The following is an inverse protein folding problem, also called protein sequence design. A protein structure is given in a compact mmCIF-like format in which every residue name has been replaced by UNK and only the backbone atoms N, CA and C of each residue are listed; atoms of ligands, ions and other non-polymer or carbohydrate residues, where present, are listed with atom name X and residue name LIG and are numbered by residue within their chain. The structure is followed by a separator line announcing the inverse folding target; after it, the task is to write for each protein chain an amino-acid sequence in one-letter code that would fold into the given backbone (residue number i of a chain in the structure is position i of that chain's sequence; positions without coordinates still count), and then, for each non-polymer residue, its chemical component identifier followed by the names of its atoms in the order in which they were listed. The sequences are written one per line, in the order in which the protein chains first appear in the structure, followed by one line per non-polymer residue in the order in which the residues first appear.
data_IF_442902372630
#
_entry.id   IF_442902372630
#
_cell.length_a   1.000
_cell.length_b   1.000
_cell.length_c   1.000
_cell.angle_alpha   90.00
_cell.angle_beta   90.00
_cell.angle_gamma   90.00
#
_symmetry.space_group_name_H-M   'P 1'
#
loop_
_entity.id
_entity.type
_entity.pdbx_description
1 polymer ?
#
# COMPACT_ATOMS: atom_id res chain seq x y z
N UNK A 1 62.12 22.99 51.35
CA UNK A 1 60.83 23.72 51.67
C UNK A 1 60.75 24.98 50.55
N UNK A 2 59.95 25.77 50.13
CA UNK A 2 58.60 24.99 49.67
C UNK A 2 58.70 25.60 48.11
N UNK A 3 57.93 24.55 47.27
CA UNK A 3 56.91 24.99 46.02
C UNK A 3 55.45 25.32 46.73
N UNK A 4 54.73 26.11 46.48
CA UNK A 4 54.45 26.69 45.06
C UNK A 4 53.77 28.55 45.37
N UNK A 5 53.09 28.55 43.59
CA UNK A 5 52.38 28.06 42.42
C UNK A 5 52.04 29.66 41.22
N UNK A 6 52.49 29.39 40.28
CA UNK A 6 51.65 29.75 39.39
C UNK A 6 49.99 28.86 38.92
N UNK A 7 48.88 29.68 39.18
CA UNK A 7 47.70 29.40 38.82
C UNK A 7 47.84 28.63 37.27
N UNK A 8 47.60 27.32 36.82
CA UNK A 8 46.82 27.12 35.70
C UNK A 8 45.15 27.03 36.24
N UNK A 9 44.88 28.27 35.02
CA UNK A 9 43.59 28.00 34.84
C UNK A 9 43.28 27.36 34.02
N UNK A 10 43.50 25.99 34.34
CA UNK A 10 42.67 24.61 33.01
C UNK A 10 41.12 25.47 33.01
N UNK A 11 41.76 26.60 31.57
CA UNK A 11 39.94 26.49 30.64
C UNK A 11 39.49 25.19 30.03
N UNK A 12 38.60 24.86 30.34
CA UNK A 12 38.18 24.04 29.48
C UNK A 12 38.28 23.50 28.16
N UNK A 13 39.08 23.16 27.37
CA UNK A 13 38.99 22.91 26.25
C UNK A 13 37.60 22.32 25.62
N UNK A 14 36.83 22.67 25.24
CA UNK A 14 36.20 22.71 24.63
C UNK A 14 35.97 22.47 23.13
N UNK A 15 36.75 21.26 23.22
CA UNK A 15 37.39 20.88 21.76
C UNK A 15 35.84 20.68 20.79
N UNK A 16 36.40 21.66 20.41
CA UNK A 16 34.40 21.38 18.55
C UNK A 16 34.92 20.22 17.99
N UNK A 17 33.37 19.43 18.16
CA UNK A 17 33.87 17.72 18.54
C UNK A 17 33.89 17.92 16.44
N UNK A 18 34.52 17.13 16.30
CA UNK A 18 35.96 16.34 15.02
C UNK A 18 34.68 16.18 14.22
N UNK A 19 34.50 16.68 12.78
CA UNK A 19 33.49 16.46 12.16
C UNK A 19 33.14 15.68 11.59
N UNK A 20 33.78 14.09 11.34
CA UNK A 20 33.33 13.05 11.28
C UNK A 20 31.84 13.08 12.61
N UNK A 21 31.73 13.48 13.79
CA UNK A 21 30.76 13.05 14.22
C UNK A 21 29.44 13.86 13.67
N UNK A 22 29.09 14.77 12.89
CA UNK A 22 28.22 15.27 12.35
C UNK A 22 28.06 14.58 11.16
N UNK A 23 28.85 13.91 10.41
CA UNK A 23 28.62 13.17 9.46
C UNK A 23 27.92 11.77 10.06
N UNK A 24 28.41 11.19 11.31
CA UNK A 24 27.57 10.15 12.01
C UNK A 24 26.06 10.44 12.15
N UNK A 25 25.96 11.72 12.97
CA UNK A 25 24.51 12.49 13.06
C UNK A 25 23.89 12.11 12.05
N UNK A 26 24.19 12.85 11.16
CA UNK A 26 23.33 12.94 10.06
C UNK A 26 23.30 11.84 9.37
N UNK A 27 24.14 10.72 9.19
CA UNK A 27 23.76 9.40 8.42
C UNK A 27 22.83 8.90 9.36
N UNK A 28 22.71 8.90 10.61
CA UNK A 28 21.68 7.92 11.71
C UNK A 28 20.41 8.83 11.40
N UNK A 29 20.30 9.88 11.22
CA UNK A 29 18.83 10.66 10.94
C UNK A 29 18.58 10.66 9.58
N UNK A 30 18.89 10.24 8.38
CA UNK A 30 18.59 10.12 7.61
C UNK A 30 18.43 8.72 7.32
N UNK A 31 19.16 7.71 7.89
CA UNK A 31 18.37 6.39 8.05
C UNK A 31 17.35 6.21 9.14
N UNK A 32 16.76 7.00 9.83
CA UNK A 32 15.71 6.86 10.52
C UNK A 32 14.53 7.45 10.22
N UNK A 33 14.59 8.63 8.92
CA UNK A 33 13.93 8.98 8.08
C UNK A 33 13.43 8.04 6.85
N UNK A 34 14.71 7.33 6.60
CA UNK A 34 14.64 6.35 5.25
C UNK A 34 13.74 5.25 5.59
N UNK A 35 13.90 4.66 7.31
CA UNK A 35 12.63 3.45 7.63
C UNK A 35 11.73 3.84 7.49
N UNK A 36 11.26 5.14 8.60
CA UNK A 36 9.97 5.67 8.51
C UNK A 36 9.40 5.78 7.42
N UNK A 37 9.58 6.57 6.69
CA UNK A 37 9.18 6.98 4.84
C UNK A 37 8.61 6.02 4.58
N UNK A 38 9.51 4.79 4.46
CA UNK A 38 9.87 3.21 3.52
C UNK A 38 8.07 2.26 4.39
N UNK A 39 8.53 2.49 5.86
CA UNK A 39 7.13 1.80 6.70
C UNK A 39 6.03 2.90 6.27
N UNK A 40 5.61 3.77 6.22
CA UNK A 40 4.82 4.77 5.81
C UNK A 40 3.89 4.36 4.86
N UNK A 41 5.05 4.80 3.51
CA UNK A 41 4.70 4.39 2.25
C UNK A 41 4.55 2.53 2.00
N UNK A 42 5.17 1.47 2.59
CA UNK A 42 4.62 0.33 2.82
C UNK A 42 3.42 -0.10 3.62
N UNK A 43 2.65 0.44 4.48
CA UNK A 43 1.42 0.76 5.20
C UNK A 43 0.37 1.41 3.79
N UNK A 44 0.94 2.25 3.42
CA UNK A 44 -0.51 2.78 2.36
C UNK A 44 -0.23 1.97 1.20
N UNK A 45 0.87 1.47 0.80
CA UNK A 45 0.29 0.64 -0.48
C UNK A 45 -0.09 -0.36 0.08
N UNK A 46 0.07 -1.34 1.53
CA UNK A 46 -1.03 -2.34 1.79
C UNK A 46 -2.94 -1.98 1.66
N UNK A 47 -3.10 -0.91 2.36
CA UNK A 47 -4.28 -0.11 2.28
C UNK A 47 -4.91 -0.52 0.72
N UNK A 48 -4.04 -0.02 -0.20
CA UNK A 48 -4.31 -0.29 -2.09
C UNK A 48 -5.07 -1.63 -2.15
N UNK A 49 -3.85 -2.38 -1.92
CA UNK A 49 -3.74 -4.02 -2.10
C UNK A 49 -5.33 -4.24 -0.93
N UNK A 50 -5.26 -4.32 -0.22
CA UNK A 50 -6.39 -4.82 1.09
C UNK A 50 -8.02 -4.31 0.21
N UNK A 51 -8.09 -3.07 -0.42
CA UNK A 51 -8.90 -2.45 -1.03
C UNK A 51 -9.42 -2.61 -2.26
N UNK A 52 -8.54 -3.12 -3.29
CA UNK A 52 -8.47 -4.22 -4.60
C UNK A 52 -8.85 -5.52 -4.05
N UNK A 53 -8.39 -6.38 -3.25
CA UNK A 53 -8.79 -7.74 -3.25
C UNK A 53 -10.65 -7.71 -2.72
N UNK A 54 -10.63 -6.73 -1.61
CA UNK A 54 -12.19 -6.46 -1.70
C UNK A 54 -12.83 -6.26 -3.01
N UNK A 55 -12.61 -5.59 -3.97
CA UNK A 55 -12.78 -5.33 -5.02
C UNK A 55 -12.73 -6.30 -6.13
N UNK A 56 -12.26 -7.50 -5.84
CA UNK A 56 -11.81 -8.72 -7.14
C UNK A 56 -12.91 -9.50 -5.94
N UNK A 57 -13.21 -9.93 -4.48
CA UNK A 57 -13.94 -10.64 -4.05
C UNK A 57 -15.34 -10.30 -4.12
N UNK A 58 -15.97 -9.03 -4.43
CA UNK A 58 -17.31 -8.56 -5.08
C UNK A 58 -17.35 -8.83 -6.55
N UNK A 59 -16.37 -8.51 -7.28
CA UNK A 59 -16.10 -8.86 -8.80
C UNK A 59 -16.55 -11.07 -8.70
N UNK A 60 -16.04 -11.58 -7.98
CA UNK A 60 -16.51 -12.83 -8.21
C UNK A 60 -17.61 -13.30 -7.24
N UNK A 61 -18.48 -12.65 -6.91
CA UNK A 61 -19.66 -12.78 -6.59
C UNK A 61 -20.77 -12.49 -7.65
N UNK A 62 -20.26 -11.31 -8.15
CA UNK A 62 -20.97 -11.23 -9.35
C UNK A 62 -21.03 -12.29 -10.81
N UNK A 63 -19.93 -12.61 -10.75
CA UNK A 63 -19.34 -13.57 -11.99
C UNK A 63 -20.10 -14.86 -11.44
N UNK A 64 -20.51 -15.26 -10.14
CA UNK A 64 -21.17 -16.38 -9.94
C UNK A 64 -22.68 -16.21 -9.76
N UNK A 65 -23.42 -15.10 -10.07
CA UNK A 65 -24.30 -14.47 -9.43
C UNK A 65 -24.96 -14.59 -11.01
N UNK A 66 -24.29 -14.48 -12.35
CA UNK A 66 -24.37 -14.25 -13.47
C UNK A 66 -24.52 -15.71 -13.42
N UNK A 67 -23.51 -16.58 -14.09
CA UNK A 67 -23.66 -17.98 -13.87
C UNK A 67 -25.27 -18.68 -13.52
N UNK A 68 -25.62 -17.94 -12.38
CA UNK A 68 -26.55 -18.53 -11.75
C UNK A 68 -27.61 -18.35 -12.21
N UNK A 69 -27.97 -17.09 -13.18
CA UNK A 69 -28.63 -16.43 -13.80
C UNK A 69 -28.91 -16.93 -15.14
N UNK A 70 -27.91 -17.06 -15.82
CA UNK A 70 -27.57 -17.76 -17.43
C UNK A 70 -27.75 -19.55 -17.32
N UNK A 71 -27.17 -20.30 -16.30
CA UNK A 71 -27.54 -21.31 -16.44
C UNK A 71 -28.57 -21.96 -15.88
N UNK A 72 -29.19 -20.95 -14.58
CA UNK A 72 -29.65 -21.84 -13.28
C UNK A 72 -28.84 -22.39 -12.33
N UNK A 73 -29.86 -22.69 -11.39
CA UNK A 73 -28.93 -23.62 -10.25
C UNK A 73 -29.41 -24.65 -10.48
N UNK A 74 -28.72 -26.21 -9.92
CA UNK A 74 -29.14 -27.49 -10.51
C UNK A 74 -30.24 -28.58 -9.29
N UNK A 75 -31.50 -27.71 -9.32
CA UNK A 75 -32.36 -27.49 -8.15
C UNK A 75 -33.71 -28.41 -8.84
N UNK A 76 -33.76 -29.64 -7.66
CA UNK A 76 -34.79 -30.50 -7.68
C UNK A 76 -35.90 -30.34 -7.11
N UNK A 77 -37.01 -29.63 -7.30
CA UNK A 77 -38.34 -29.71 -6.17
C UNK A 77 -39.73 -30.38 -7.04
N UNK A 78 -40.64 -30.97 -6.35
CA UNK A 78 -41.74 -31.41 -6.72
C UNK A 78 -43.19 -30.58 -6.25
N UNK A 79 -42.84 -29.24 -6.63
CA UNK A 79 -43.54 -28.02 -6.72
C UNK A 79 -43.46 -27.07 -7.95
N UNK A 80 -44.74 -26.81 -8.37
CA UNK A 80 -45.34 -25.62 -9.33
C UNK A 80 -44.95 -24.54 -9.14
N UNK A 81 -44.05 -24.18 -10.17
CA UNK A 81 -43.32 -22.71 -10.05
C UNK A 81 -44.44 -22.00 -11.33
N UNK A 82 -45.15 -21.04 -10.41
CA UNK A 82 -45.98 -20.34 -11.39
C UNK A 82 -45.39 -19.64 -12.10
N UNK A 83 -44.17 -18.75 -12.14
CA UNK A 83 -43.98 -18.02 -13.33
C UNK A 83 -42.37 -18.04 -13.06
N UNK A 84 -41.52 -17.92 -14.24
CA UNK A 84 -39.64 -18.15 -14.74
C UNK A 84 -39.21 -16.95 -14.72
N UNK A 85 -40.42 -16.11 -15.47
CA UNK A 85 -39.92 -14.88 -16.48
C UNK A 85 -39.58 -13.58 -15.58
N UNK A 86 -39.61 -13.53 -14.43
CA UNK A 86 -39.15 -12.68 -13.71
C UNK A 86 -38.18 -13.05 -12.15
N UNK A 87 -36.75 -12.46 -11.96
CA UNK A 87 -36.32 -12.56 -10.71
C UNK A 87 -36.26 -11.50 -9.53
N UNK A 88 -36.41 -11.46 -8.36
CA UNK A 88 -36.28 -10.54 -7.49
C UNK A 88 -35.09 -10.34 -6.82
N UNK A 89 -34.34 -9.01 -7.64
CA UNK A 89 -33.08 -8.59 -6.42
C UNK A 89 -33.41 -8.02 -5.37
N UNK A 90 -32.46 -8.27 -4.09
CA UNK A 90 -32.80 -7.54 -3.07
C UNK A 90 -32.26 -6.28 -3.52
N UNK A 91 -32.55 -4.91 -3.16
CA UNK A 91 -31.78 -3.75 -2.78
C UNK A 91 -31.50 -3.64 -1.74
N UNK A 92 -31.96 -4.11 -0.13
CA UNK A 92 -31.32 -3.54 1.03
C UNK A 92 -32.94 -3.04 1.40
N UNK A 93 -33.01 -3.18 3.01
CA UNK A 93 -33.74 -2.38 3.53
C UNK A 93 -35.42 -3.17 3.46
N UNK A 94 -35.57 -4.28 3.36
CA UNK A 94 -36.56 -4.79 2.99
C UNK A 94 -37.11 -4.78 1.41
N UNK A 95 -36.74 -3.90 0.37
CA UNK A 95 -36.98 -3.67 -1.26
C UNK A 95 -36.38 -4.80 -1.85
N UNK A 96 -36.88 -5.29 -2.86
CA UNK A 96 -36.82 -5.76 -3.99
C UNK A 96 -37.00 -5.17 -4.99
N UNK A 97 -36.76 -5.52 -6.28
CA UNK A 97 -36.59 -5.16 -7.30
C UNK A 97 -37.27 -6.35 -8.43
N UNK A 98 -38.29 -6.57 -8.93
CA UNK A 98 -38.62 -7.44 -9.88
C UNK A 98 -37.72 -6.85 -11.51
N UNK A 99 -37.14 -7.76 -11.86
CA UNK A 99 -36.39 -7.78 -13.08
C UNK A 99 -36.61 -9.09 -13.82
N UNK A 100 -36.73 -8.70 -15.90
CA UNK A 100 -36.37 -10.28 -16.39
C UNK A 100 -34.74 -10.04 -15.86
N UNK A 101 -34.77 -11.64 -16.31
CA UNK A 101 -33.11 -12.01 -16.50
C UNK A 101 -32.15 -11.46 -17.43
N UNK A 102 -33.10 -11.36 -18.58
CA UNK A 102 -31.96 -10.08 -19.73
C UNK A 102 -31.56 -9.04 -18.86
N UNK A 103 -32.29 -8.18 -18.36
CA UNK A 103 -32.07 -7.17 -17.29
C UNK A 103 -31.44 -7.37 -16.36
N UNK A 104 -31.37 -8.17 -15.64
CA UNK A 104 -30.35 -8.93 -14.28
C UNK A 104 -29.01 -9.10 -15.25
N UNK A 105 -28.83 -9.39 -16.22
CA UNK A 105 -27.35 -9.90 -16.45
C UNK A 105 -27.22 -8.54 -17.15
N UNK A 106 -27.93 -7.55 -17.79
CA UNK A 106 -27.24 -6.34 -18.01
C UNK A 106 -26.72 -5.45 -16.83
N UNK A 107 -27.48 -5.86 -15.84
CA UNK A 107 -27.19 -5.04 -14.38
C UNK A 107 -25.73 -5.11 -13.99
N UNK A 108 -25.83 -6.98 -13.65
CA UNK A 108 -24.43 -7.31 -13.70
C UNK A 108 -23.17 -6.99 -14.24
N UNK A 109 -23.63 -6.83 -15.76
CA UNK A 109 -22.49 -6.34 -16.47
C UNK A 109 -21.95 -5.49 -16.49
N UNK A 110 -22.91 -4.32 -16.26
CA UNK A 110 -22.41 -2.66 -16.26
C UNK A 110 -21.47 -3.00 -14.51
N UNK A 111 -22.14 -3.45 -13.69
CA UNK A 111 -21.29 -3.43 -12.49
C UNK A 111 -20.10 -4.55 -12.42
N UNK A 112 -20.17 -5.30 -13.07
CA UNK A 112 -18.65 -5.90 -13.27
C UNK A 112 -17.78 -5.27 -13.89
N UNK A 113 -17.87 -4.25 -14.91
CA UNK A 113 -16.88 -3.45 -15.94
C UNK A 113 -16.71 -2.50 -14.58
N UNK A 114 -17.53 -1.83 -14.04
CA UNK A 114 -17.53 -0.32 -13.18
C UNK A 114 -16.28 -1.22 -11.72
N UNK A 115 -16.60 -2.53 -11.60
CA UNK A 115 -14.93 -2.95 -10.77
C UNK A 115 -13.78 -3.19 -11.12
N UNK A 116 -14.03 -3.89 -12.49
CA UNK A 116 -13.14 -3.90 -12.68
C UNK A 116 -12.00 -2.72 -13.32
N UNK A 117 -13.13 -1.84 -13.89
CA UNK A 117 -11.98 -0.38 -14.01
C UNK A 117 -11.50 0.57 -12.68
N UNK A 118 -12.49 -0.02 -11.93
CA UNK A 118 -11.72 0.21 -10.32
C UNK A 118 -10.37 -0.55 -9.90
N UNK A 119 -10.59 -1.78 -10.25
CA UNK A 119 -9.24 -2.69 -9.99
C UNK A 119 -8.28 -1.98 -10.72
N UNK A 120 -8.28 -2.01 -11.96
CA UNK A 120 -7.49 -1.71 -12.60
C UNK A 120 -6.86 -0.33 -12.54
N UNK A 121 -7.64 0.35 -11.82
CA UNK A 121 -6.69 1.83 -11.24
C UNK A 121 -5.96 1.53 -10.23
N UNK A 122 -6.46 0.95 -9.43
CA UNK A 122 -5.82 0.62 -8.07
C UNK A 122 -4.31 -0.03 -8.19
N UNK A 123 -4.61 -1.12 -9.39
CA UNK A 123 -3.72 -1.98 -9.62
C UNK A 123 -2.49 -0.89 -10.07
N UNK A 124 -2.80 -0.11 -10.90
CA UNK A 124 -2.18 0.82 -11.83
C UNK A 124 -0.80 1.54 -11.11
N UNK A 125 -2.08 1.96 -9.81
CA UNK A 125 -1.30 3.20 -8.98
C UNK A 125 -0.60 2.18 -8.08
N UNK A 126 -1.24 1.01 -7.47
CA UNK A 126 -0.53 0.40 -6.34
C UNK A 126 1.11 -0.18 -7.60
N UNK A 127 1.10 -0.34 -8.43
CA UNK A 127 2.47 -0.20 -9.62
C UNK A 127 3.28 0.97 -9.48
N UNK A 128 2.97 1.81 -9.66
CA UNK A 128 3.09 3.52 -9.33
C UNK A 128 4.16 3.55 -8.54
N UNK A 129 3.35 3.49 -6.82
CA UNK A 129 3.59 3.58 -5.40
C UNK A 129 4.98 2.41 -5.32
N UNK A 130 4.74 1.27 -5.44
CA UNK A 130 6.15 0.12 -5.75
C UNK A 130 7.39 0.27 -6.61
N UNK A 131 7.23 1.08 -7.35
CA UNK A 131 8.67 1.85 -8.59
C UNK A 131 9.07 2.92 -7.64
N UNK A 132 8.23 3.88 -7.55
CA UNK A 132 8.42 5.45 -6.49
C UNK A 132 9.82 4.63 -5.23
N UNK A 133 8.81 3.73 -4.50
CA UNK A 133 9.62 3.15 -3.20
C UNK A 133 11.24 2.57 -3.63
N UNK A 134 10.89 1.72 -4.67
CA UNK A 134 11.83 1.04 -5.09
C UNK A 134 12.82 2.22 -5.69
N UNK A 135 12.80 2.82 -6.27
CA UNK A 135 13.40 4.25 -6.64
C UNK A 135 14.26 4.75 -5.77
N UNK A 136 13.25 5.00 -4.87
CA UNK A 136 14.12 5.95 -3.59
C UNK A 136 15.11 5.08 -2.81
N UNK A 137 14.49 3.53 -2.29
CA UNK A 137 15.70 2.91 -1.78
C UNK A 137 16.82 3.06 -2.55
N UNK A 138 16.63 2.64 -3.68
CA UNK A 138 17.87 2.57 -4.72
C UNK A 138 18.85 3.29 -4.96
N UNK A 139 18.31 4.58 -5.05
CA UNK A 139 19.28 6.13 -4.82
C UNK A 139 19.76 6.59 -3.83
N UNK A 140 18.82 6.40 -2.67
CA UNK A 140 19.31 6.39 -1.09
C UNK A 140 20.54 4.98 -0.73
N UNK A 141 20.95 3.93 -1.40
CA UNK A 141 21.69 3.05 -1.58
C UNK A 141 22.99 3.67 -1.75
N UNK A 142 23.08 3.90 -3.61
CA UNK A 142 24.01 5.08 -3.96
C UNK A 142 24.53 5.79 -3.58
N UNK A 143 24.33 6.82 -2.89
CA UNK A 143 24.03 7.68 -2.11
C UNK A 143 25.18 7.73 -1.01
N UNK A 144 24.47 6.73 -0.43
CA UNK A 144 25.24 6.32 0.96
C UNK A 144 26.55 5.75 0.38
N UNK A 145 26.99 4.69 -0.90
CA UNK A 145 27.96 3.99 -1.12
C UNK A 145 28.76 5.25 -1.38
N UNK A 146 28.72 5.95 -2.32
CA UNK A 146 29.29 7.33 -2.65
C UNK A 146 29.73 7.87 -1.25
N UNK A 147 29.30 8.14 0.07
CA UNK A 147 29.89 8.96 0.82
C UNK A 147 30.84 7.90 1.69
N UNK A 148 31.44 6.69 1.36
CA UNK A 148 32.25 6.09 2.62
C UNK A 148 33.47 6.18 1.28
N UNK A 149 34.08 7.19 1.24
CA UNK A 149 35.29 7.56 0.62
C UNK A 149 36.83 7.18 1.52
N UNK A 150 37.82 6.45 1.60
CA UNK A 150 38.54 5.89 2.28
C UNK A 150 39.51 7.81 2.67
N UNK A 151 39.54 7.71 4.39
CA UNK A 151 40.74 8.87 4.17
C UNK A 151 42.20 8.74 3.74
N UNK A 152 42.26 9.17 2.49
CA UNK A 152 43.76 9.20 2.57
C UNK A 152 44.73 9.54 3.77
N UNK A 153 45.76 8.59 3.44
CA UNK A 153 46.19 8.69 4.76
C UNK A 153 47.55 9.83 4.31
N UNK A 154 47.24 11.00 5.53
CA UNK A 154 48.34 12.06 5.49
C UNK A 154 49.40 11.37 6.06
N UNK A 155 50.37 11.67 4.70
CA UNK A 155 52.13 11.49 5.14
C UNK A 155 52.51 12.52 5.52
#
# INVERSE_FOLDING_TARGET
LICPNPTFTCEPIMATPPKWWAVEATRETVLRHKTFISDMLQRDLRKVLDHRDKIHEQLAKYLQLRNVIEFGCNFFTDTVVPDTSCIYVALGYGFFLELTPAEALKFIDRKSSLLTELSNSLTRDSMNMKAHIHMLLEGLRELQGLQNFPEKPHH
#
